data_IF_211598865591
#
_entry.id   IF_211598865591
#
_cell.length_a   1.000
_cell.length_b   1.000
_cell.length_c   1.000
_cell.angle_alpha   90.00
_cell.angle_beta   90.00
_cell.angle_gamma   90.00
#
_symmetry.space_group_name_H-M   'P 1'
#
loop_
_entity.id
_entity.type
_entity.pdbx_description
1 polymer ?
#
# COMPACT_ATOMS: atom_id res chain seq x y z
N UNK A 1 8.72 -4.77 12.55
CA UNK A 1 8.86 -4.07 13.18
C UNK A 1 8.21 -2.40 12.56
N UNK A 2 7.45 -1.22 13.64
CA UNK A 2 7.02 -0.63 12.72
C UNK A 2 8.02 0.46 12.16
N UNK A 3 9.46 0.73 12.33
CA UNK A 3 10.27 1.20 11.54
C UNK A 3 9.97 1.35 10.10
N UNK A 4 9.69 2.69 9.65
CA UNK A 4 9.71 3.16 7.85
C UNK A 4 11.21 1.89 7.34
N UNK A 5 10.58 1.50 6.71
CA UNK A 5 11.38 0.74 5.59
C UNK A 5 11.65 1.73 4.07
N UNK A 6 11.84 1.97 3.68
CA UNK A 6 12.71 2.26 2.22
C UNK A 6 12.43 1.36 1.14
N UNK A 7 11.45 1.51 0.32
CA UNK A 7 11.58 0.58 -0.76
C UNK A 7 11.71 0.77 -2.36
N UNK A 8 11.92 2.20 -2.15
CA UNK A 8 12.25 2.67 -3.54
C UNK A 8 13.32 1.84 -4.38
N UNK A 9 14.11 1.43 -4.30
CA UNK A 9 14.95 0.68 -5.03
C UNK A 9 14.42 -0.48 -5.06
N UNK A 10 13.26 -1.21 -4.95
CA UNK A 10 12.42 -2.44 -5.42
C UNK A 10 11.31 -2.39 -6.22
N UNK A 11 11.66 -0.96 -6.77
CA UNK A 11 10.24 -0.37 -7.53
C UNK A 11 10.23 -1.59 -9.19
N UNK A 12 11.41 -1.76 -9.49
CA UNK A 12 11.65 -2.78 -10.37
C UNK A 12 11.45 -4.16 -10.55
N UNK A 13 11.81 -4.51 -8.99
CA UNK A 13 11.41 -5.73 -9.10
C UNK A 13 9.74 -6.19 -8.45
N UNK A 14 9.05 -4.94 -8.21
CA UNK A 14 7.52 -5.03 -8.19
C UNK A 14 6.78 -5.42 -9.49
N UNK A 15 7.44 -3.92 -10.25
CA UNK A 15 6.76 -4.02 -11.69
C UNK A 15 6.82 -5.47 -12.06
N UNK A 16 7.85 -6.51 -12.07
CA UNK A 16 8.12 -7.75 -12.49
C UNK A 16 7.44 -8.74 -12.26
N UNK A 17 7.45 -8.81 -10.86
CA UNK A 17 6.15 -9.25 -9.99
C UNK A 17 4.98 -9.65 -9.77
N UNK A 18 4.09 -7.76 -10.38
CA UNK A 18 3.13 -7.68 -10.52
C UNK A 18 2.54 -8.06 -11.72
N UNK A 19 3.92 -7.69 -12.76
CA UNK A 19 3.19 -8.41 -14.36
C UNK A 19 2.96 -9.84 -14.41
N UNK A 20 3.92 -10.71 -13.57
CA UNK A 20 4.09 -11.72 -13.65
C UNK A 20 2.97 -12.44 -12.63
N UNK A 21 2.36 -12.23 -11.59
CA UNK A 21 1.23 -12.42 -10.79
C UNK A 21 -0.05 -12.17 -11.75
N UNK A 22 -0.11 -10.96 -12.48
CA UNK A 22 -1.42 -10.32 -13.25
C UNK A 22 -1.65 -11.20 -14.40
N UNK A 23 -0.64 -11.93 -14.77
CA UNK A 23 -0.19 -12.73 -16.05
C UNK A 23 -0.70 -13.76 -15.58
N UNK A 24 -0.85 -14.02 -14.45
CA UNK A 24 -1.52 -15.49 -13.75
C UNK A 24 -2.76 -15.53 -13.44
N UNK A 25 -3.73 -14.43 -13.50
CA UNK A 25 -4.81 -14.21 -12.74
C UNK A 25 -5.12 -14.22 -11.43
N UNK A 26 -3.24 -13.99 -10.77
CA UNK A 26 -3.67 -14.25 -9.22
C UNK A 26 -4.29 -12.60 -8.79
N UNK A 27 -5.08 -13.02 -7.84
CA UNK A 27 -4.67 -11.54 -6.41
C UNK A 27 -4.35 -11.48 -5.67
N UNK A 28 -3.97 -10.26 -5.99
CA UNK A 28 -2.64 -9.67 -4.88
C UNK A 28 -3.26 -8.89 -3.96
N UNK A 29 -2.77 -9.03 -2.37
CA UNK A 29 -2.71 -8.22 -1.73
C UNK A 29 -1.81 -7.65 -0.50
N UNK A 30 -1.03 -6.31 -1.10
CA UNK A 30 -0.38 -6.19 -0.53
C UNK A 30 0.50 -5.04 0.77
N UNK A 31 1.13 -5.24 1.18
CA UNK A 31 1.08 -4.79 2.47
C UNK A 31 1.96 -3.21 2.36
N UNK A 32 1.21 -2.28 2.64
CA UNK A 32 1.83 -0.87 2.43
C UNK A 32 1.37 -0.01 4.04
N UNK A 33 1.87 0.55 4.50
CA UNK A 33 1.37 1.47 5.36
C UNK A 33 1.83 3.18 5.81
N UNK A 34 3.17 2.96 5.16
CA UNK A 34 3.36 4.81 4.73
C UNK A 34 3.10 5.38 3.84
N UNK A 35 2.71 6.33 3.67
CA UNK A 35 2.17 7.13 2.01
C UNK A 35 3.64 6.68 1.39
N UNK A 36 4.51 7.06 1.52
CA UNK A 36 5.93 6.72 0.96
C UNK A 36 6.10 5.43 0.13
N UNK A 37 5.75 3.98 1.04
CA UNK A 37 5.82 3.42 0.55
C UNK A 37 4.37 2.60 -0.50
N UNK A 38 2.92 3.36 -0.47
CA UNK A 38 2.00 3.01 -1.29
C UNK A 38 2.61 4.07 -2.34
N UNK A 39 3.30 5.39 -2.53
CA UNK A 39 3.75 5.88 -3.35
C UNK A 39 4.50 4.87 -4.31
N UNK A 40 5.21 4.74 -3.99
CA UNK A 40 6.22 3.07 -4.50
C UNK A 40 5.43 1.98 -5.39
N UNK A 41 4.43 1.72 -4.74
CA UNK A 41 3.71 0.80 -5.23
C UNK A 41 2.82 0.97 -6.41
N UNK A 42 2.37 2.34 -5.59
CA UNK A 42 1.19 2.43 -7.00
C UNK A 42 1.83 2.91 -8.47
N UNK A 43 3.39 3.62 -8.33
CA UNK A 43 4.13 3.72 -9.14
C UNK A 43 4.71 2.39 -10.24
N UNK A 44 4.70 1.32 -9.46
CA UNK A 44 5.30 0.29 -10.23
C UNK A 44 4.00 -0.67 -10.67
N UNK A 45 2.42 -0.48 -10.12
CA UNK A 45 1.30 -1.31 -10.12
C UNK A 45 0.60 0.19 -11.74
N UNK A 46 1.10 1.16 -11.65
CA UNK A 46 0.28 1.91 -13.35
C UNK A 46 1.22 2.06 -14.23
N UNK A 47 2.40 1.03 -14.17
CA UNK A 47 2.98 0.71 -15.14
C UNK A 47 2.87 -0.69 -15.45
N UNK A 48 2.20 -2.11 -14.95
CA UNK A 48 1.19 -3.07 -15.53
C UNK A 48 0.61 -2.97 -16.23
N UNK A 49 0.45 -3.50 -17.84
CA UNK A 49 -0.51 -3.69 -18.87
C UNK A 49 -1.01 -4.53 -18.35
N UNK A 50 -1.98 -4.73 -17.46
CA UNK A 50 -3.73 -5.09 -17.01
C UNK A 50 -4.99 -4.96 -16.38
N UNK A 51 -5.51 -5.49 -15.96
CA UNK A 51 -6.66 -4.62 -15.09
C UNK A 51 -6.58 -5.21 -14.34
N UNK A 52 -5.89 -4.68 -13.12
CA UNK A 52 -5.36 -5.05 -11.56
C UNK A 52 -6.52 -4.70 -10.68
N UNK A 53 -7.93 -3.73 -11.07
CA UNK A 53 -9.32 -3.86 -10.77
C UNK A 53 -10.11 -5.18 -10.66
N UNK A 54 -10.00 -5.82 -12.21
CA UNK A 54 -10.92 -7.15 -12.50
C UNK A 54 -9.83 -8.19 -11.58
N UNK A 55 -9.06 -8.12 -11.41
CA UNK A 55 -8.31 -9.12 -10.68
C UNK A 55 -8.24 -9.39 -9.10
N UNK A 56 -9.31 -7.90 -8.21
CA UNK A 56 -8.97 -7.54 -7.14
C UNK A 56 -7.92 -7.41 -6.42
N UNK A 57 -6.83 -6.71 -6.98
CA UNK A 57 -5.90 -6.26 -6.64
C UNK A 57 -5.88 -5.56 -5.38
N UNK A 58 -5.81 -5.11 -4.21
CA UNK A 58 -5.66 -4.44 -3.24
C UNK A 58 -4.40 -4.25 -2.06
N UNK A 59 -4.49 -3.03 -1.65
CA UNK A 59 -3.35 -2.87 -0.43
C UNK A 59 -3.42 -2.78 0.66
N UNK A 60 -3.17 -3.53 1.84
CA UNK A 60 -3.30 -3.50 3.24
C UNK A 60 -2.60 -2.65 3.96
N UNK A 61 -2.89 -2.05 5.13
CA UNK A 61 -3.07 -1.51 6.12
C UNK A 61 -3.26 -0.07 5.27
N UNK A 62 -2.78 0.52 4.85
CA UNK A 62 -3.14 1.94 4.16
C UNK A 62 -3.10 3.13 4.97
N UNK A 63 -2.81 2.77 6.24
CA UNK A 63 -2.94 3.55 7.63
C UNK A 63 -2.15 4.96 7.26
N UNK A 64 -1.37 5.56 6.83
CA UNK A 64 -0.84 6.60 6.71
C UNK A 64 -1.35 7.13 4.93
N UNK A 65 -2.54 6.73 4.54
CA UNK A 65 -2.41 7.47 3.04
C UNK A 65 -2.53 9.18 3.03
N UNK A 66 -2.04 9.46 2.28
CA UNK A 66 -2.18 11.00 1.83
C UNK A 66 -3.49 10.91 1.10
N UNK A 67 -3.93 12.31 0.37
CA UNK A 67 -5.11 12.32 -0.31
C UNK A 67 -4.19 12.30 -1.79
N UNK A 68 -3.34 12.50 -2.36
CA UNK A 68 -2.91 12.01 -3.30
C UNK A 68 -2.63 10.50 -3.75
N UNK A 69 -2.55 9.70 -2.93
CA UNK A 69 -2.46 8.46 -2.79
C UNK A 69 -3.66 7.28 -3.01
N UNK A 70 -5.13 8.45 -2.00
CA UNK A 70 -6.41 8.26 -2.39
C UNK A 70 -6.51 8.20 -3.55
N UNK A 71 -6.59 8.99 -4.25
CA UNK A 71 -7.15 9.47 -5.50
C UNK A 71 -6.39 8.31 -6.67
N UNK A 72 -5.11 8.12 -6.63
CA UNK A 72 -4.46 7.32 -7.34
C UNK A 72 -5.21 5.80 -7.22
N UNK A 73 -5.30 5.22 -6.09
CA UNK A 73 -6.41 3.93 -5.57
C UNK A 73 -7.62 3.80 -6.28
N UNK A 74 -8.05 4.98 -6.07
CA UNK A 74 -9.48 5.35 -6.58
C UNK A 74 -9.75 5.27 -8.58
N UNK A 75 -8.63 6.00 -9.02
CA UNK A 75 -8.09 5.89 -10.38
C UNK A 75 -7.81 4.68 -11.34
N UNK A 76 -6.96 4.02 -10.10
CA UNK A 76 -6.66 2.69 -10.72
C UNK A 76 -7.95 1.45 -10.67
N UNK A 77 -9.30 1.64 -9.50
CA UNK A 77 -9.88 1.01 -9.34
C UNK A 77 -9.55 -0.29 -8.24
N UNK A 78 -8.34 -0.16 -7.30
CA UNK A 78 -8.06 -1.31 -6.32
C UNK A 78 -8.49 -1.07 -5.07
N UNK A 79 -8.69 -1.97 -4.49
CA UNK A 79 -8.98 -2.25 -2.94
C UNK A 79 -8.11 -1.67 -1.79
N UNK A 80 -8.92 -1.36 -1.01
CA UNK A 80 -8.06 -0.81 -0.21
C UNK A 80 -8.45 -2.20 1.01
N UNK A 81 -7.63 -2.85 2.33
CA UNK A 81 -8.15 -3.56 3.30
C UNK A 81 -7.89 -3.03 4.40
N UNK A 82 -8.36 -2.01 5.33
CA UNK A 82 -7.99 -1.28 6.49
C UNK A 82 -8.54 -2.14 7.49
N UNK A 83 -7.09 -2.11 8.40
CA UNK A 83 -7.09 -2.94 9.54
C UNK A 83 -7.16 -1.60 10.16
N UNK A 84 -7.89 -1.86 11.64
CA UNK A 84 -8.25 -1.53 13.00
C UNK A 84 -7.27 -1.08 14.13
N UNK A 85 -5.67 -1.55 13.22
CA UNK A 85 -4.58 -1.99 13.97
C UNK A 85 -4.50 -0.14 14.90
N UNK A 86 -4.84 0.79 14.54
CA UNK A 86 -4.17 1.86 15.13
C UNK A 86 -5.15 2.03 16.40
N UNK A 87 -6.36 2.27 16.43
CA UNK A 87 -7.00 2.07 17.28
C UNK A 87 -7.04 1.27 18.71
N UNK A 88 -6.58 -0.01 18.17
CA UNK A 88 -5.95 -1.63 19.54
C UNK A 88 -4.86 -1.54 19.64
N UNK A 89 -4.12 -0.77 18.67
CA UNK A 89 -2.50 -0.86 19.30
C UNK A 89 -1.53 0.49 19.31
N UNK A 90 -2.39 1.45 19.49
CA UNK A 90 -2.09 3.01 19.18
C UNK A 90 -1.00 3.36 20.50
N UNK A 91 -0.78 3.13 21.32
CA UNK A 91 0.12 3.28 22.79
C UNK A 91 1.28 2.62 22.21
N UNK A 92 1.30 2.03 21.48
CA UNK A 92 2.58 1.00 20.96
C UNK A 92 3.42 1.10 19.94
N UNK A 93 2.80 2.11 18.70
CA UNK A 93 3.24 3.11 18.07
C UNK A 93 3.59 4.32 18.00
N UNK A 94 3.20 5.37 19.59
CA UNK A 94 3.50 6.33 19.91
C UNK A 94 4.76 6.70 19.86
N UNK A 95 5.90 5.71 20.27
CA UNK A 95 7.07 6.27 20.42
C UNK A 95 7.92 6.23 18.73
N UNK A 96 7.27 5.24 17.81
CA UNK A 96 7.77 5.42 16.28
C UNK A 96 6.83 6.19 15.43
N UNK A 97 5.90 6.62 15.79
CA UNK A 97 5.09 7.26 14.93
C UNK A 97 4.62 8.90 15.36
N UNK A 98 4.89 9.18 16.68
CA UNK A 98 4.37 10.73 17.16
C UNK A 98 3.08 10.42 17.99
N UNK A 99 3.13 10.78 19.02
CA UNK A 99 1.56 11.30 19.68
C UNK A 99 0.27 11.60 18.41
N UNK A 100 1.32 12.56 17.85
CA UNK A 100 -0.23 13.61 16.98
C UNK A 100 -0.80 12.56 15.76
N UNK A 101 -0.46 11.28 15.10
CA UNK A 101 -0.73 10.74 14.49
C UNK A 101 -1.34 9.34 15.15
N UNK A 102 -1.36 9.17 16.56
CA UNK A 102 -1.72 8.06 17.30
C UNK A 102 -2.94 8.64 17.85
N UNK A 103 -2.99 9.61 17.88
CA UNK A 103 -4.20 10.51 18.89
C UNK A 103 -5.60 10.07 18.65
N UNK A 104 -6.13 9.64 17.91
CA UNK A 104 -7.11 9.55 16.62
C UNK A 104 -7.72 10.76 16.65
#
# INVERSE_FOLDING_TARGET
GLAPKDITARAGALEDITSFLAGKGWPVHLHAILDSSLSTVLNAWETVDADLAALRFAICHADQIGEENLRRVSDLGIGLTIQNGMSMRGIDCSPTWGEERVAG
#
